data_IF_138898063705
#
_entry.id   IF_138898063705
#
_cell.length_a   1.000
_cell.length_b   1.000
_cell.length_c   1.000
_cell.angle_alpha   90.00
_cell.angle_beta   90.00
_cell.angle_gamma   90.00
#
_symmetry.space_group_name_H-M   'P 1'
#
loop_
_entity.id
_entity.type
_entity.pdbx_description
1 polymer ?
#
# COMPACT_ATOMS: atom_id res chain seq x y z
N UNK A 1 -9.43 13.07 -16.38
CA UNK A 1 -9.32 11.84 -15.90
C UNK A 1 -10.47 10.86 -16.77
N UNK A 2 -10.24 9.95 -16.73
CA UNK A 2 -11.04 9.02 -17.53
C UNK A 2 -11.33 7.62 -16.29
N UNK A 3 -12.48 7.95 -15.61
CA UNK A 3 -12.62 6.34 -14.85
C UNK A 3 -13.49 5.29 -15.17
N UNK A 4 -12.88 4.40 -16.03
CA UNK A 4 -13.84 2.97 -15.96
C UNK A 4 -14.38 2.17 -15.04
N UNK A 5 -15.37 1.93 -14.94
CA UNK A 5 -15.97 0.89 -14.31
C UNK A 5 -15.50 -0.15 -14.11
N UNK A 6 -15.23 -0.96 -12.95
CA UNK A 6 -14.75 -2.15 -12.51
C UNK A 6 -12.95 -1.66 -12.72
N UNK A 7 -12.62 -0.65 -13.21
CA UNK A 7 -10.67 -0.61 -13.17
C UNK A 7 -10.11 0.23 -11.82
N UNK A 8 -9.03 -0.70 -11.24
CA UNK A 8 -8.47 0.59 -10.28
C UNK A 8 -8.07 1.47 -11.73
N UNK A 9 -8.03 2.79 -10.59
CA UNK A 9 -7.47 3.64 -11.15
C UNK A 9 -6.53 4.47 -10.00
N UNK A 10 -5.12 4.89 -9.92
CA UNK A 10 -4.38 5.58 -9.06
C UNK A 10 -5.45 7.08 -9.11
N UNK A 11 -5.14 7.79 -8.10
CA UNK A 11 -6.11 9.16 -8.17
C UNK A 11 -5.22 10.20 -7.04
N UNK A 12 -5.01 11.19 -6.90
CA UNK A 12 -4.26 12.09 -6.54
C UNK A 12 -5.27 13.23 -6.19
N UNK A 13 -5.32 13.45 -5.10
CA UNK A 13 -6.44 14.66 -4.71
C UNK A 13 -4.95 15.40 -3.84
N UNK A 14 -5.06 16.96 -4.20
CA UNK A 14 -4.85 17.94 -3.59
C UNK A 14 -4.96 18.74 -3.09
N UNK A 15 -5.64 19.10 -1.79
CA UNK A 15 -6.70 19.97 -1.08
C UNK A 15 -5.14 21.35 -1.32
N UNK A 16 -5.07 22.51 -1.54
CA UNK A 16 -4.93 23.45 -1.46
C UNK A 16 -5.22 24.38 -0.38
N UNK A 17 -4.55 24.15 1.11
CA UNK A 17 -4.79 24.77 2.08
C UNK A 17 -4.54 26.25 2.21
N UNK A 18 -3.58 27.04 1.54
CA UNK A 18 -3.40 28.62 1.38
C UNK A 18 -4.37 29.22 0.56
N UNK A 19 -4.97 28.37 -0.22
CA UNK A 19 -6.37 28.75 -1.55
C UNK A 19 -7.50 28.64 -0.91
N UNK A 20 -7.86 27.17 0.23
CA UNK A 20 -8.34 27.23 0.74
C UNK A 20 -9.28 28.13 2.02
N UNK A 21 -8.47 28.90 2.39
CA UNK A 21 -8.29 29.86 3.77
C UNK A 21 -8.18 31.39 3.88
N UNK A 22 -9.26 31.84 3.62
CA UNK A 22 -8.88 33.47 3.83
C UNK A 22 -9.00 33.96 5.60
N UNK A 23 -8.16 34.95 5.90
CA UNK A 23 -8.29 35.39 7.65
C UNK A 23 -8.35 37.26 7.10
N UNK A 24 -9.94 37.18 8.06
CA UNK A 24 -10.59 38.62 8.05
C UNK A 24 -10.09 39.05 9.81
N UNK A 25 -8.83 39.73 9.92
CA UNK A 25 -8.35 39.87 11.07
C UNK A 25 -9.59 41.13 11.44
N UNK A 26 -10.18 42.07 10.89
CA UNK A 26 -11.01 43.27 11.43
C UNK A 26 -12.37 42.48 12.16
N UNK A 27 -12.65 41.14 11.65
CA UNK A 27 -13.80 40.64 12.29
C UNK A 27 -13.64 39.16 12.83
N UNK A 28 -12.18 39.05 13.22
CA UNK A 28 -11.96 37.74 13.54
C UNK A 28 -12.35 36.11 13.09
N UNK A 29 -12.76 36.61 11.91
CA UNK A 29 -13.36 35.62 10.49
C UNK A 29 -12.18 34.76 10.14
N UNK A 30 -12.71 33.38 10.22
CA UNK A 30 -11.94 33.05 9.31
C UNK A 30 -12.92 32.15 8.31
N UNK A 31 -12.82 32.43 6.70
CA UNK A 31 -13.78 31.99 5.77
C UNK A 31 -12.96 30.77 5.50
N UNK A 32 -13.78 29.59 4.93
CA UNK A 32 -13.14 28.49 4.37
C UNK A 32 -14.07 28.02 3.03
N UNK A 33 -13.20 28.29 1.59
CA UNK A 33 -13.39 27.66 0.22
C UNK A 33 -12.69 26.52 -0.02
N UNK A 34 -13.10 25.13 0.00
CA UNK A 34 -12.00 24.27 -0.70
C UNK A 34 -11.86 24.31 -1.35
N UNK A 35 -10.53 24.69 -2.00
CA UNK A 35 -9.95 24.37 -3.45
C UNK A 35 -8.88 23.02 -3.83
N UNK A 36 -9.80 22.15 -4.47
CA UNK A 36 -9.02 20.51 -4.40
C UNK A 36 -8.83 20.50 -6.08
N UNK A 37 -7.36 19.49 -6.24
CA UNK A 37 -7.24 19.61 -7.36
C UNK A 37 -6.95 18.17 -7.36
N UNK A 38 -7.66 17.29 -8.86
CA UNK A 38 -7.66 15.68 -8.97
C UNK A 38 -6.70 15.14 -10.17
N UNK A 39 -5.63 14.20 -10.24
CA UNK A 39 -5.00 13.95 -11.11
C UNK A 39 -4.86 12.10 -10.70
N UNK A 40 -4.56 12.01 -12.35
CA UNK A 40 -4.49 10.22 -12.48
C UNK A 40 -3.08 9.89 -12.09
N UNK A 41 -2.20 10.36 -11.87
CA UNK A 41 -1.04 10.50 -11.83
C UNK A 41 -0.64 11.23 -10.23
N UNK A 42 -0.14 9.84 -9.33
CA UNK A 42 0.15 11.24 -8.00
C UNK A 42 1.71 11.41 -8.13
N UNK A 43 1.89 12.31 -7.51
CA UNK A 43 3.54 13.13 -7.91
C UNK A 43 4.47 12.57 -6.77
N UNK A 44 3.80 11.34 -5.80
CA UNK A 44 4.65 11.28 -4.38
C UNK A 44 5.58 10.26 -5.03
N UNK A 45 7.01 10.66 -4.18
CA UNK A 45 8.07 10.31 -3.87
C UNK A 45 8.37 9.42 -3.05
N UNK A 46 7.49 10.12 -1.88
CA UNK A 46 7.65 9.05 -0.60
C UNK A 46 7.61 8.19 -0.87
N UNK A 47 8.21 7.29 0.27
CA UNK A 47 7.44 5.92 0.59
C UNK A 47 6.58 5.75 1.23
N UNK A 48 5.27 5.21 0.62
CA UNK A 48 3.91 5.01 1.14
C UNK A 48 3.71 3.70 1.98
N UNK A 49 2.57 3.35 2.89
CA UNK A 49 2.65 1.74 2.89
C UNK A 49 1.26 1.16 2.32
N UNK A 50 1.66 0.16 1.69
CA UNK A 50 0.74 -1.12 1.24
C UNK A 50 0.55 -1.84 2.32
N UNK A 51 -1.16 -2.18 1.99
CA UNK A 51 -1.62 -3.34 3.75
C UNK A 51 -2.81 -4.22 2.51
N UNK A 52 -1.97 -5.77 2.94
CA UNK A 52 -3.05 -6.11 1.54
C UNK A 52 -3.16 -8.27 2.49
N UNK A 53 -3.71 -8.52 2.13
CA UNK A 53 -4.09 -10.14 2.35
C UNK A 53 -2.93 -10.66 1.22
N UNK A 54 -2.12 -11.47 1.03
CA UNK A 54 -1.55 -12.57 0.40
C UNK A 54 -1.95 -13.09 -0.39
N UNK A 55 -1.82 -13.50 -1.97
CA UNK A 55 -2.45 -13.98 -2.96
C UNK A 55 -0.82 -15.53 -3.30
N UNK A 56 0.15 -14.61 -3.42
CA UNK A 56 1.18 -15.70 -4.91
C UNK A 56 2.63 -15.22 -4.70
N UNK A 57 3.41 -15.69 -4.47
CA UNK A 57 4.94 -15.61 -4.72
C UNK A 57 5.76 -15.56 -5.89
N UNK A 58 6.03 -15.07 -6.36
CA UNK A 58 6.81 -15.33 -7.65
C UNK A 58 8.74 -15.08 -7.50
N UNK A 59 9.34 -16.14 -6.66
CA UNK A 59 10.81 -15.97 -6.58
C UNK A 59 11.64 -15.71 -7.89
N UNK A 60 11.22 -16.16 -9.04
CA UNK A 60 11.84 -15.87 -10.37
C UNK A 60 11.61 -14.52 -11.05
N UNK A 61 10.38 -13.80 -10.59
CA UNK A 61 10.09 -12.83 -10.63
C UNK A 61 10.50 -11.44 -9.41
N UNK A 62 11.34 -11.80 -8.67
CA UNK A 62 11.30 -11.26 -7.38
C UNK A 62 10.22 -10.03 -7.34
N UNK A 63 9.00 -10.78 -7.07
CA UNK A 63 7.79 -10.22 -6.28
C UNK A 63 6.77 -11.38 -5.75
N UNK A 64 5.64 -10.56 -5.48
CA UNK A 64 4.60 -11.48 -4.65
C UNK A 64 3.40 -10.47 -4.60
N UNK A 65 2.41 -11.37 -5.04
CA UNK A 65 0.98 -10.12 -5.16
C UNK A 65 -0.06 -10.15 -3.81
N UNK A 66 -0.47 -9.26 -3.34
CA UNK A 66 -1.55 -9.02 -2.52
C UNK A 66 -2.84 -8.60 -3.20
N UNK A 67 -3.59 -8.72 -2.26
CA UNK A 67 -5.27 -8.03 -2.09
C UNK A 67 -5.27 -6.87 -1.88
N UNK A 68 -4.97 -5.65 -2.03
CA UNK A 68 -4.50 -4.34 -1.58
C UNK A 68 -6.21 -4.29 -0.62
N UNK A 69 -6.03 -3.96 0.71
CA UNK A 69 -6.82 -3.21 1.45
C UNK A 69 -6.75 -1.93 1.62
N UNK A 70 -8.39 -1.31 1.64
CA UNK A 70 -8.26 0.48 1.90
C UNK A 70 -7.43 0.42 3.52
N UNK A 71 -7.40 2.01 3.37
CA UNK A 71 -6.91 2.30 4.94
C UNK A 71 -8.22 1.44 6.48
N UNK A 72 -9.61 1.99 6.09
CA UNK A 72 -10.15 1.20 6.29
C UNK A 72 -11.35 0.00 5.73
N UNK A 73 -11.08 -1.18 6.46
CA UNK A 73 -11.98 -2.27 5.48
C UNK A 73 -12.94 -2.99 6.66
N UNK A 74 -13.44 -2.14 7.68
CA UNK A 74 -14.04 -2.92 9.10
C UNK A 74 -15.04 -3.51 8.34
N UNK A 75 -15.90 -3.07 7.33
CA UNK A 75 -17.39 -3.45 6.82
C UNK A 75 -17.19 -4.10 5.95
N UNK A 76 -15.61 -4.10 4.90
CA UNK A 76 -15.72 -5.41 4.08
C UNK A 76 -14.68 -6.34 4.09
N UNK A 77 -14.51 -6.79 5.39
CA UNK A 77 -13.04 -7.73 5.83
C UNK A 77 -12.98 -8.53 4.72
N UNK A 78 -14.31 -9.19 4.24
CA UNK A 78 -13.83 -10.31 3.39
C UNK A 78 -14.16 -9.75 1.82
N UNK A 79 -14.39 -8.75 1.32
CA UNK A 79 -13.96 -7.87 0.02
C UNK A 79 -12.71 -8.00 -0.54
N UNK A 80 -12.58 -8.49 -1.96
CA UNK A 80 -11.26 -7.99 -2.77
C UNK A 80 -11.81 -6.83 -3.29
N UNK A 81 -10.25 -6.36 -3.12
CA UNK A 81 -10.59 -4.83 -3.14
C UNK A 81 -9.47 -4.45 -4.32
N UNK A 82 -8.48 -5.57 -4.73
CA UNK A 82 -7.61 -5.16 -5.93
C UNK A 82 -6.24 -5.76 -6.14
N UNK A 83 -6.02 -6.37 -7.04
CA UNK A 83 -4.45 -7.14 -6.82
C UNK A 83 -2.87 -5.79 -6.88
N UNK A 84 -2.62 -5.85 -6.12
CA UNK A 84 -1.39 -4.79 -6.19
C UNK A 84 0.10 -5.88 -6.17
N UNK A 85 0.72 -5.77 -7.35
CA UNK A 85 1.60 -6.55 -7.29
C UNK A 85 3.55 -6.16 -6.53
N UNK A 86 3.72 -6.44 -5.22
CA UNK A 86 5.26 -5.85 -4.72
C UNK A 86 5.85 -6.28 -5.51
N UNK A 87 6.76 -5.76 -6.05
CA UNK A 87 8.50 -5.91 -6.64
C UNK A 87 9.36 -5.69 -5.52
N UNK A 88 10.11 -6.32 -5.34
CA UNK A 88 11.25 -6.60 -4.27
C UNK A 88 12.82 -6.62 -5.08
N UNK A 89 13.67 -6.06 -4.72
CA UNK A 89 15.18 -5.75 -4.58
C UNK A 89 16.05 -6.45 -3.71
N UNK A 90 17.38 -6.71 -4.27
CA UNK A 90 18.53 -7.35 -3.17
C UNK A 90 18.65 -6.32 -1.59
N UNK A 91 18.55 -4.93 -1.87
CA UNK A 91 17.99 -4.69 -0.75
C UNK A 91 16.99 -4.17 0.28
N UNK A 92 15.84 -4.81 -0.43
CA UNK A 92 14.03 -4.87 0.41
C UNK A 92 14.67 -5.76 1.88
N UNK A 93 14.86 -5.20 2.75
CA UNK A 93 14.33 -5.19 3.94
C UNK A 93 13.34 -6.21 4.34
N UNK A 94 12.88 -7.58 5.20
CA UNK A 94 11.84 -8.55 5.28
C UNK A 94 12.39 -8.60 6.86
N UNK A 95 11.25 -8.47 7.46
CA UNK A 95 10.63 -9.02 8.81
C UNK A 95 9.41 -9.62 9.14
N UNK A 96 9.81 -11.02 8.76
CA UNK A 96 8.89 -12.38 8.90
C UNK A 96 8.71 -12.96 10.49
N UNK A 97 7.72 -12.86 11.20
CA UNK A 97 7.55 -12.91 12.28
C UNK A 97 8.87 -12.88 13.49
N UNK A 98 9.50 -11.58 13.48
CA UNK A 98 10.51 -11.18 14.32
C UNK A 98 11.84 -11.46 13.55
N UNK A 99 11.47 -12.33 12.50
CA UNK A 99 13.35 -12.78 11.98
C UNK A 99 13.19 -11.72 10.73
N UNK A 100 14.33 -11.23 10.39
CA UNK A 100 15.09 -10.34 9.43
C UNK A 100 15.70 -11.00 8.48
N UNK A 101 15.27 -10.95 7.40
CA UNK A 101 15.73 -11.15 6.09
C UNK A 101 16.17 -10.25 5.13
N UNK A 102 16.78 -9.89 4.16
CA UNK A 102 17.13 -8.99 2.92
C UNK A 102 17.54 -9.94 1.65
N UNK A 103 16.72 -9.40 0.93
CA UNK A 103 16.32 -9.40 -0.76
C UNK A 103 16.04 -10.77 -0.78
N UNK A 104 16.68 -11.23 -1.65
CA UNK A 104 16.15 -12.65 -1.98
C UNK A 104 15.89 -14.10 -1.21
N UNK A 105 16.51 -13.52 0.00
CA UNK A 105 16.84 -14.36 1.12
C UNK A 105 15.21 -14.29 2.06
N UNK A 106 14.80 -12.97 1.99
CA UNK A 106 13.31 -12.96 2.56
C UNK A 106 12.09 -12.96 1.52
N UNK A 107 12.62 -12.99 0.07
CA UNK A 107 11.00 -13.82 -0.64
C UNK A 107 11.51 -15.24 -0.78
N UNK A 108 12.40 -15.90 -0.32
CA UNK A 108 12.61 -17.52 -0.31
C UNK A 108 11.87 -17.90 1.01
N UNK A 109 11.88 -17.07 2.08
CA UNK A 109 11.05 -17.53 3.28
C UNK A 109 9.49 -17.22 2.76
N UNK A 110 9.04 -16.38 2.19
CA UNK A 110 7.58 -15.91 2.09
C UNK A 110 6.93 -17.37 1.40
N UNK A 111 7.88 -17.40 0.03
CA UNK A 111 7.59 -18.84 -0.49
C UNK A 111 7.92 -20.33 0.23
N UNK A 112 8.64 -20.09 1.25
CA UNK A 112 8.32 -21.63 1.98
C UNK A 112 7.46 -21.32 3.07
N UNK A 113 6.97 -20.14 3.82
CA UNK A 113 5.78 -20.74 4.59
C UNK A 113 4.32 -20.44 4.10
N UNK A 114 4.46 -20.14 2.28
CA UNK A 114 2.77 -20.34 1.74
C UNK A 114 3.01 -21.88 1.25
N UNK A 115 4.32 -22.44 0.82
CA UNK A 115 4.40 -24.21 0.60
C UNK A 115 4.04 -24.35 1.80
N UNK A 116 4.48 -24.54 3.14
CA UNK A 116 4.27 -24.98 4.01
C UNK A 116 2.90 -24.81 5.07
N UNK A 117 2.02 -23.93 3.93
CA UNK A 117 0.77 -23.51 4.71
C UNK A 117 0.45 -22.27 5.80
N UNK A 118 1.63 -22.14 6.39
CA UNK A 118 1.81 -21.11 7.36
C UNK A 118 1.27 -19.22 6.87
N UNK A 119 1.43 -19.28 5.62
CA UNK A 119 1.24 -17.80 4.60
C UNK A 119 -0.14 -18.36 3.97
N UNK A 120 -1.22 -17.76 4.32
CA UNK A 120 -2.30 -18.53 3.51
C UNK A 120 -2.89 -17.37 2.94
N UNK A 121 -4.35 -17.09 2.23
CA UNK A 121 -5.02 -15.97 1.49
C UNK A 121 -5.70 -15.06 2.29
N UNK A 122 -5.27 -15.57 3.65
CA UNK A 122 -5.76 -14.48 4.98
C UNK A 122 -5.05 -13.77 5.79
N UNK A 123 -3.48 -14.15 5.12
CA UNK A 123 -2.16 -13.58 5.87
C UNK A 123 -2.40 -11.93 5.64
N UNK A 124 -2.15 -11.30 6.72
CA UNK A 124 -2.08 -9.77 5.72
C UNK A 124 -0.10 -9.69 5.87
N UNK A 125 0.32 -8.87 4.85
CA UNK A 125 1.75 -8.78 4.76
C UNK A 125 1.09 -7.05 4.55
N UNK A 126 2.18 -6.65 5.00
CA UNK A 126 1.86 -5.08 4.67
C UNK A 126 3.49 -4.28 4.35
N UNK A 127 3.97 -3.40 3.19
CA UNK A 127 5.14 -3.51 2.55
C UNK A 127 5.37 -1.76 2.86
N UNK A 128 6.34 -1.39 2.74
CA UNK A 128 6.38 0.25 3.00
C UNK A 128 7.56 0.42 1.16
N UNK A 129 7.35 1.35 0.62
CA UNK A 129 8.16 1.68 -0.97
C UNK A 129 7.29 2.34 -1.89
N UNK A 130 7.55 2.64 -2.73
CA UNK A 130 7.56 3.57 -3.77
C UNK A 130 6.60 3.07 -4.94
N UNK A 131 5.44 4.02 -5.45
CA UNK A 131 4.58 3.41 -6.84
C UNK A 131 5.19 2.81 -7.53
N UNK A 132 5.16 1.94 -8.84
CA UNK A 132 5.60 1.75 -9.73
C UNK A 132 4.96 2.24 -10.76
N UNK A 133 4.65 1.17 -11.67
CA UNK A 133 3.84 1.07 -12.86
C UNK A 133 2.53 0.68 -12.78
N UNK A 134 1.47 1.90 -13.45
CA UNK A 134 0.54 2.13 -12.91
C UNK A 134 -0.25 1.67 -13.65
N UNK A 135 0.06 1.86 -15.02
CA UNK A 135 -0.42 1.46 -16.72
C UNK A 135 -1.19 0.31 -16.36
N UNK A 136 -0.74 -0.72 -16.18
CA UNK A 136 -1.59 -1.97 -15.87
C UNK A 136 -2.72 -2.18 -14.92
N UNK A 137 -3.73 -3.02 -15.56
CA UNK A 137 -4.80 -3.73 -13.98
C UNK A 137 -4.39 -4.05 -12.79
N UNK A 138 -3.40 -4.72 -12.61
CA UNK A 138 -2.30 -4.65 -11.37
C UNK A 138 -1.00 -3.70 -11.34
N UNK A 139 -1.70 -2.77 -10.83
CA UNK A 139 -0.34 -1.84 -10.25
C UNK A 139 1.02 -2.45 -9.28
N UNK A 140 1.77 -2.16 -9.36
CA UNK A 140 3.03 -2.58 -8.49
C UNK A 140 3.66 -1.31 -7.96
N UNK A 141 4.54 -1.70 -6.57
CA UNK A 141 4.78 -1.00 -5.91
C UNK A 141 6.11 -1.80 -5.23
N UNK A 142 6.92 -0.63 -5.43
CA UNK A 142 8.35 -1.27 -5.11
C UNK A 142 8.97 -1.28 -4.03
N UNK A 143 8.91 -2.32 -3.16
CA UNK A 143 9.28 -2.49 -1.66
C UNK A 143 10.47 -2.30 -1.22
N UNK A 144 10.91 -1.45 -0.32
CA UNK A 144 12.08 -1.11 1.05
C UNK A 144 12.09 -1.80 1.52
N UNK A 145 10.48 -2.33 2.51
CA UNK A 145 10.69 -3.33 3.32
C UNK A 145 9.52 -3.60 3.20
N UNK A 146 9.68 -5.00 3.82
CA UNK A 146 8.34 -6.01 3.98
C UNK A 146 7.95 -6.73 5.36
N UNK A 147 6.91 -6.47 5.94
CA UNK A 147 6.71 -7.12 7.16
C UNK A 147 5.05 -8.41 6.96
N UNK A 148 5.75 -9.45 7.39
CA UNK A 148 4.94 -10.72 7.41
C UNK A 148 4.55 -11.63 9.18
N UNK A 149 3.10 -11.63 8.81
CA UNK A 149 2.95 -12.81 9.89
C UNK A 149 2.53 -11.79 10.98
N UNK A 150 3.32 -11.99 12.38
CA UNK A 150 3.41 -11.76 13.80
C UNK A 150 4.31 -10.17 13.41
N UNK A 151 4.95 -9.89 12.43
CA UNK A 151 5.52 -8.63 12.03
C UNK A 151 4.73 -7.58 11.57
N UNK A 152 3.69 -8.37 10.38
CA UNK A 152 3.03 -7.82 10.34
C UNK A 152 1.64 -6.79 11.55
N UNK A 153 1.55 -5.72 11.79
CA UNK A 153 0.59 -5.00 13.02
C UNK A 153 -0.67 -5.80 12.50
N UNK A 154 -1.32 -6.20 13.31
CA UNK A 154 -2.95 -6.76 13.32
C UNK A 154 -4.11 -6.24 12.89
N UNK A 155 -4.68 -6.81 12.40
CA UNK A 155 -5.65 -6.51 11.74
C UNK A 155 -6.47 -5.54 11.77
N UNK A 156 -6.58 -5.01 13.07
CA UNK A 156 -7.29 -3.75 13.28
C UNK A 156 -7.04 -2.87 14.20
N UNK A 157 -5.34 -2.54 14.29
CA UNK A 157 -4.51 -1.34 14.85
C UNK A 157 -3.83 -0.90 13.97
N UNK A 158 -4.02 0.19 13.79
CA UNK A 158 -3.60 1.96 13.37
C UNK A 158 -2.53 1.60 14.34
N UNK A 159 -1.26 0.66 14.57
CA UNK A 159 0.38 0.96 14.88
C UNK A 159 1.14 1.56 14.03
N UNK A 160 1.89 1.96 14.41
CA UNK A 160 3.40 2.37 13.37
C UNK A 160 4.25 1.72 14.21
N UNK A 161 4.91 0.94 14.15
CA UNK A 161 6.37 0.44 14.76
C UNK A 161 7.40 1.33 14.36
#
# INVERSE_FOLDING_TARGET
LVLNLDQSAPLAIDVNLAASNSIDQSTNTVTVKPFLTATAQPADTNPIRARGLFVYVSTSKNNFTVDLKPLDDTYYYSGTFGALTVNTSPSTYFDIDGTPYMGSAGLAQIAQQSNSGELSSDSTIVSYGTIGDLSTITPTFNATQVYVGSSAVSPGADEVR
#
